data_IF_626108277706
#
_entry.id   IF_626108277706
#
_cell.length_a   1.000
_cell.length_b   1.000
_cell.length_c   1.000
_cell.angle_alpha   90.00
_cell.angle_beta   90.00
_cell.angle_gamma   90.00
#
_symmetry.space_group_name_H-M   'P 1'
#
loop_
_entity.id
_entity.type
_entity.pdbx_description
1 polymer ?
#
# COMPACT_ATOMS: atom_id res chain seq x y z
N UNK A 1 63.95 49.56 55.72
CA UNK A 1 64.34 48.30 54.25
C UNK A 1 62.99 47.90 54.15
N UNK A 2 62.67 48.08 52.53
CA UNK A 2 61.82 48.27 51.86
C UNK A 2 61.23 46.34 51.62
N UNK A 3 60.57 46.11 51.56
CA UNK A 3 60.86 44.53 50.87
C UNK A 3 59.85 44.75 49.80
N UNK A 4 59.59 44.70 48.52
CA UNK A 4 58.78 44.59 47.86
C UNK A 4 58.04 43.36 47.68
N UNK A 5 56.61 43.51 47.35
CA UNK A 5 55.95 42.42 47.48
C UNK A 5 55.08 42.25 45.84
N UNK A 6 55.79 41.25 45.33
CA UNK A 6 54.94 41.24 43.63
C UNK A 6 54.19 40.37 43.87
N UNK A 7 52.98 40.68 43.43
CA UNK A 7 51.39 40.17 43.06
C UNK A 7 51.56 39.29 41.97
N UNK A 8 51.37 38.38 41.62
CA UNK A 8 51.10 37.58 40.24
C UNK A 8 49.74 37.24 40.04
N UNK A 9 49.35 38.09 39.06
CA UNK A 9 47.97 38.29 38.44
C UNK A 9 48.00 36.88 37.86
N UNK A 10 47.18 35.86 38.20
CA UNK A 10 46.37 34.74 36.86
C UNK A 10 45.57 34.99 36.46
N UNK A 11 45.62 35.18 35.04
CA UNK A 11 44.59 36.19 34.36
C UNK A 11 44.10 34.16 33.76
N UNK A 12 42.82 34.14 34.36
CA UNK A 12 42.16 32.38 33.75
C UNK A 12 41.17 32.92 32.57
N UNK A 13 42.22 32.68 31.80
CA UNK A 13 40.88 32.67 30.29
C UNK A 13 39.88 31.76 30.34
N UNK A 14 38.57 31.74 30.34
CA UNK A 14 37.70 31.18 30.47
C UNK A 14 37.46 31.03 28.39
N UNK A 15 37.66 29.52 28.07
CA UNK A 15 37.60 29.28 26.85
C UNK A 15 36.33 29.06 26.75
N UNK A 16 35.22 29.96 26.32
CA UNK A 16 33.78 30.15 25.92
C UNK A 16 33.92 28.84 24.71
N UNK A 17 33.69 27.56 24.78
CA UNK A 17 33.08 26.49 23.69
C UNK A 17 31.80 27.25 23.69
N UNK A 18 31.57 27.59 21.97
CA UNK A 18 30.76 28.12 21.50
C UNK A 18 29.49 26.39 21.90
N UNK A 19 28.41 26.38 22.32
CA UNK A 19 27.39 25.31 22.34
C UNK A 19 26.86 25.65 20.55
N UNK A 20 27.16 25.22 20.16
CA UNK A 20 26.50 25.01 18.87
C UNK A 20 25.21 23.97 18.95
N UNK A 21 24.42 25.15 19.00
CA UNK A 21 22.95 25.08 19.10
C UNK A 21 22.57 23.74 18.40
N UNK A 22 22.44 22.52 17.95
CA UNK A 22 21.98 21.14 16.88
C UNK A 22 20.13 22.41 16.56
N UNK A 23 20.56 22.78 15.02
CA UNK A 23 19.59 23.03 14.40
C UNK A 23 18.72 22.39 14.73
N UNK A 24 17.58 22.11 15.15
CA UNK A 24 16.46 21.22 15.07
C UNK A 24 16.30 21.26 13.55
N UNK A 25 16.61 19.65 12.71
CA UNK A 25 16.17 19.48 11.54
C UNK A 25 14.81 19.91 11.55
N UNK A 26 14.28 20.68 10.47
CA UNK A 26 12.96 20.99 10.39
C UNK A 26 12.18 19.73 10.17
N UNK A 27 11.04 19.59 11.24
CA UNK A 27 10.14 17.89 11.19
C UNK A 27 9.79 18.23 9.38
N UNK A 28 9.93 17.04 9.40
CA UNK A 28 9.55 16.03 8.58
C UNK A 28 8.03 16.41 7.55
N UNK A 29 7.54 17.09 6.59
CA UNK A 29 6.33 17.23 6.21
C UNK A 29 5.83 16.81 4.96
N UNK A 30 4.87 16.19 4.92
CA UNK A 30 4.42 15.17 3.83
C UNK A 30 4.10 16.17 2.48
N UNK A 31 4.52 16.28 1.22
CA UNK A 31 4.61 16.67 0.33
C UNK A 31 3.08 16.84 -0.20
N UNK A 32 2.67 15.42 -0.21
CA UNK A 32 1.14 15.40 -0.84
C UNK A 32 0.32 15.99 -0.56
N UNK A 33 -0.93 16.64 -1.40
CA UNK A 33 -1.91 17.80 -1.28
C UNK A 33 -3.06 17.32 -0.51
N UNK A 34 -2.68 15.96 0.52
CA UNK A 34 -4.11 15.85 1.19
C UNK A 34 -4.37 16.04 2.30
N UNK A 35 -5.85 16.21 2.60
CA UNK A 35 -6.37 16.54 4.02
C UNK A 35 -6.35 15.25 4.83
N UNK A 36 -5.89 15.47 6.56
CA UNK A 36 -6.49 14.18 6.85
C UNK A 36 -7.55 14.49 7.71
N UNK A 37 -8.30 13.74 8.20
CA UNK A 37 -9.32 13.50 8.65
C UNK A 37 -9.70 11.70 9.24
N UNK A 38 -10.20 12.19 10.31
CA UNK A 38 -10.52 10.78 11.28
C UNK A 38 -11.80 10.78 11.28
N UNK A 39 -12.37 9.53 10.83
CA UNK A 39 -14.00 8.81 11.24
C UNK A 39 -14.01 7.81 12.36
N UNK A 40 -15.04 8.57 13.31
CA UNK A 40 -15.36 7.32 13.81
C UNK A 40 -16.31 5.99 13.61
N UNK A 41 -15.44 4.47 13.52
CA UNK A 41 -16.65 3.70 12.76
C UNK A 41 -16.95 2.69 14.09
N UNK A 42 -16.39 2.88 15.15
CA UNK A 42 -17.21 2.37 16.56
C UNK A 42 -16.44 2.96 17.50
N UNK A 43 -17.48 3.27 18.88
CA UNK A 43 -16.67 3.32 19.93
C UNK A 43 -15.24 3.10 20.26
N UNK A 44 -14.06 4.29 20.16
CA UNK A 44 -12.79 4.59 20.37
C UNK A 44 -12.16 3.78 19.24
N UNK A 45 -12.74 3.58 18.25
CA UNK A 45 -12.73 3.15 17.27
C UNK A 45 -12.33 4.04 15.76
N UNK A 46 -11.21 5.25 15.42
CA UNK A 46 -11.08 6.12 14.21
C UNK A 46 -10.05 5.37 13.46
N UNK A 47 -10.69 5.52 11.94
CA UNK A 47 -9.63 5.60 10.98
C UNK A 47 -9.27 7.07 10.14
N UNK A 48 -8.22 6.89 10.03
CA UNK A 48 -7.49 7.94 9.15
C UNK A 48 -8.37 7.92 7.46
N UNK A 49 -8.95 9.26 7.61
CA UNK A 49 -9.05 9.13 5.87
C UNK A 49 -8.03 10.36 5.40
N UNK A 50 -7.79 10.05 4.24
CA UNK A 50 -6.91 11.36 3.38
C UNK A 50 -8.16 11.49 1.79
N UNK A 51 -7.79 13.04 1.83
CA UNK A 51 -8.57 13.74 1.18
C UNK A 51 -7.97 14.46 -0.11
N UNK A 52 -7.83 13.78 -1.14
CA UNK A 52 -6.70 14.70 -2.06
C UNK A 52 -7.68 15.32 -2.99
N UNK A 53 -8.92 16.01 -2.47
CA UNK A 53 -9.70 16.52 -3.33
C UNK A 53 -10.64 16.03 -4.72
N UNK A 54 -10.32 17.13 -5.74
CA UNK A 54 -10.65 16.96 -6.98
C UNK A 54 -12.41 17.47 -7.36
N UNK A 55 -12.94 17.00 -8.67
CA UNK A 55 -14.16 17.16 -8.93
C UNK A 55 -14.80 15.87 -9.57
N UNK A 56 -16.11 15.64 -9.49
CA UNK A 56 -16.50 14.90 -10.00
C UNK A 56 -17.13 13.69 -9.00
N UNK A 57 -17.29 12.08 -9.46
CA UNK A 57 -17.25 11.31 -9.04
C UNK A 57 -16.38 10.98 -8.01
N UNK A 58 -16.82 10.34 -7.02
CA UNK A 58 -16.61 10.34 -5.37
C UNK A 58 -15.50 8.35 -5.84
N UNK A 59 -14.37 8.93 -5.74
CA UNK A 59 -13.40 7.67 -5.70
C UNK A 59 -12.87 7.27 -4.05
N UNK A 60 -12.99 6.41 -3.69
CA UNK A 60 -12.47 5.47 -2.08
C UNK A 60 -11.21 4.72 -2.72
N UNK A 61 -10.12 4.98 -2.39
CA UNK A 61 -8.87 3.92 -2.35
C UNK A 61 -8.79 3.22 -1.25
N UNK A 62 -8.80 1.91 -0.83
CA UNK A 62 -8.28 0.97 0.12
C UNK A 62 -7.03 0.25 -0.15
N UNK A 63 -6.12 0.43 0.59
CA UNK A 63 -4.80 0.27 0.32
C UNK A 63 -5.00 -1.34 0.92
N UNK A 64 -3.06 -2.50 0.28
CA UNK A 64 -3.41 -3.63 0.31
C UNK A 64 -3.02 -3.86 2.09
N UNK A 65 -2.43 -5.56 2.25
CA UNK A 65 -1.93 -5.90 3.38
C UNK A 65 -0.93 -5.17 3.80
N UNK A 66 -0.59 -4.49 4.99
CA UNK A 66 0.96 -3.82 5.01
C UNK A 66 1.28 -2.15 4.91
N UNK A 67 -0.13 -2.02 3.98
CA UNK A 67 -0.07 -0.53 3.44
C UNK A 67 -0.84 0.42 4.17
N UNK A 68 -0.76 1.45 4.48
CA UNK A 68 -1.89 3.17 4.81
C UNK A 68 -1.99 3.30 3.62
N UNK A 69 -3.18 3.81 3.46
CA UNK A 69 -4.15 4.81 2.74
C UNK A 69 -2.56 5.82 2.09
N UNK A 70 -1.62 6.29 2.48
CA UNK A 70 -0.18 6.97 2.26
C UNK A 70 0.52 6.31 1.14
N UNK A 71 0.30 5.40 0.85
CA UNK A 71 0.31 4.14 -0.40
C UNK A 71 0.44 5.23 -1.73
N UNK A 72 -0.75 5.76 -1.77
CA UNK A 72 -1.47 6.59 -2.86
C UNK A 72 -0.94 7.32 -3.12
N UNK A 73 -0.09 8.01 -1.93
CA UNK A 73 0.31 9.80 -2.55
C UNK A 73 0.96 10.44 -3.43
N UNK A 74 1.69 9.61 -4.29
CA UNK A 74 2.09 9.52 -5.49
C UNK A 74 1.26 9.53 -6.84
N UNK A 75 -0.01 8.95 -6.78
CA UNK A 75 -0.66 8.24 -7.72
C UNK A 75 -2.42 9.01 -7.16
N UNK A 76 -2.88 9.36 -5.78
CA UNK A 76 -3.98 10.11 -5.70
C UNK A 76 -3.88 11.20 -6.27
N UNK A 77 -3.16 12.64 -6.42
CA UNK A 77 -3.40 13.64 -6.74
C UNK A 77 -3.29 13.89 -8.34
N UNK A 78 -3.01 12.70 -9.13
CA UNK A 78 -3.29 12.26 -10.66
C UNK A 78 -4.28 11.86 -10.79
N UNK A 79 -4.99 11.41 -10.44
CA UNK A 79 -6.64 10.49 -9.74
C UNK A 79 -7.49 11.59 -9.87
N UNK A 80 -7.08 12.48 -8.84
CA UNK A 80 -7.95 14.10 -8.37
C UNK A 80 -8.31 14.82 -9.92
N UNK A 81 -7.17 14.57 -10.48
CA UNK A 81 -7.58 15.51 -11.94
C UNK A 81 -8.86 15.97 -12.70
N UNK A 82 -9.86 14.05 -12.45
CA UNK A 82 -10.57 14.09 -13.14
C UNK A 82 -11.90 13.39 -12.01
N UNK A 83 -11.94 13.26 -11.11
CA UNK A 83 -12.67 12.38 -9.68
C UNK A 83 -12.56 13.23 -8.53
N UNK A 84 -12.88 12.60 -7.54
CA UNK A 84 -12.80 13.21 -6.17
C UNK A 84 -12.25 12.20 -5.55
N UNK A 85 -11.24 12.52 -4.95
CA UNK A 85 -10.23 10.97 -4.24
C UNK A 85 -10.04 10.93 -2.85
N UNK A 86 -11.01 9.64 -2.01
CA UNK A 86 -10.25 9.56 -0.80
C UNK A 86 -9.67 8.12 -0.56
N UNK A 87 -9.09 8.40 0.15
CA UNK A 87 -8.11 6.98 0.82
C UNK A 87 -8.30 6.82 2.39
N UNK A 88 -8.70 5.52 2.60
CA UNK A 88 -8.97 5.13 3.91
C UNK A 88 -8.10 4.08 4.40
N UNK A 89 -6.94 4.10 5.26
CA UNK A 89 -6.37 3.41 6.43
C UNK A 89 -6.74 3.00 7.08
N UNK A 90 -6.84 1.39 6.84
CA UNK A 90 -7.78 0.24 7.61
C UNK A 90 -7.07 0.22 9.13
N UNK A 91 -8.01 -0.41 10.12
CA UNK A 91 -7.92 0.03 11.61
C UNK A 91 -6.77 -1.02 11.53
N UNK A 92 -5.93 -1.05 12.24
CA UNK A 92 -4.33 -1.76 12.36
C UNK A 92 -3.06 -1.23 11.73
N UNK A 93 -3.05 -0.48 11.15
CA UNK A 93 -2.29 0.45 9.94
C UNK A 93 -2.36 1.72 9.94
N UNK A 94 -0.94 2.04 9.75
CA UNK A 94 -0.70 3.72 9.79
C UNK A 94 -1.80 4.24 10.95
N UNK A 95 -1.70 5.52 10.77
CA UNK A 95 -2.19 6.22 11.90
C UNK A 95 -3.69 5.97 12.18
N UNK A 96 -4.85 5.42 11.69
CA UNK A 96 -5.71 4.44 12.08
C UNK A 96 -5.36 4.04 13.58
N UNK A 97 -6.82 3.28 14.36
CA UNK A 97 -6.67 2.80 15.41
C UNK A 97 -6.73 1.23 15.40
N UNK A 98 -5.86 0.69 16.57
CA UNK A 98 -5.11 -0.53 16.46
C UNK A 98 -6.04 -1.42 17.86
N UNK A 99 -7.21 -1.88 17.35
CA UNK A 99 -7.95 -2.18 18.40
C UNK A 99 -7.64 -3.73 18.26
N UNK A 100 -7.61 -4.44 19.80
CA UNK A 100 -7.33 -5.94 19.92
C UNK A 100 -8.06 -6.98 19.17
N UNK A 101 -9.43 -6.08 18.51
CA UNK A 101 -9.99 -7.24 17.68
C UNK A 101 -10.65 -6.37 16.31
N UNK A 102 -12.04 -7.07 15.79
CA UNK A 102 -12.80 -6.40 14.69
C UNK A 102 -11.66 -6.56 13.20
N UNK A 103 -11.23 -7.64 13.08
CA UNK A 103 -10.35 -8.02 11.68
C UNK A 103 -11.03 -8.81 11.03
N UNK A 104 -12.08 -8.96 11.22
CA UNK A 104 -12.94 -10.30 10.09
C UNK A 104 -13.25 -9.27 8.77
N UNK A 105 -13.03 -9.62 7.52
CA UNK A 105 -13.57 -9.66 6.41
C UNK A 105 -15.34 -8.91 6.12
N UNK A 106 -16.22 -9.33 7.02
CA UNK A 106 -16.93 -8.22 7.56
C UNK A 106 -16.94 -6.96 7.97
N UNK A 107 -15.87 -7.11 9.46
CA UNK A 107 -16.09 -5.66 10.38
C UNK A 107 -15.01 -4.73 9.03
N UNK A 108 -14.28 -5.27 8.52
CA UNK A 108 -13.63 -4.35 8.01
C UNK A 108 -14.01 -3.65 6.19
N UNK A 109 -15.63 -4.44 5.92
CA UNK A 109 -16.16 -3.64 4.92
C UNK A 109 -17.12 -2.88 5.65
N UNK A 110 -17.92 -3.49 6.63
CA UNK A 110 -18.86 -2.49 7.39
C UNK A 110 -18.02 -0.83 8.21
N UNK A 111 -16.29 -1.23 8.45
CA UNK A 111 -15.80 0.04 8.22
C UNK A 111 -15.71 1.38 7.10
N UNK A 112 -15.56 0.63 6.16
CA UNK A 112 -15.82 1.37 4.63
C UNK A 112 -17.54 2.02 4.84
N UNK A 113 -18.34 1.38 4.60
CA UNK A 113 -19.66 1.46 4.79
C UNK A 113 -19.37 2.95 5.84
N UNK A 114 -19.25 2.50 6.66
CA UNK A 114 -19.33 3.81 7.71
C UNK A 114 -19.11 5.02 7.38
N UNK A 115 -17.56 4.95 6.65
CA UNK A 115 -16.90 6.07 6.25
C UNK A 115 -17.73 6.91 5.10
N UNK A 116 -18.22 6.01 4.23
CA UNK A 116 -19.37 6.11 3.20
C UNK A 116 -20.61 6.99 3.30
N UNK A 117 -21.30 6.64 4.66
CA UNK A 117 -22.25 7.18 5.49
C UNK A 117 -21.48 8.48 6.09
N UNK A 118 -20.58 8.67 6.82
CA UNK A 118 -19.57 9.42 7.53
C UNK A 118 -19.51 11.05 6.38
N UNK A 119 -18.82 10.57 5.20
CA UNK A 119 -18.86 11.26 4.54
C UNK A 119 -19.83 11.90 3.72
N UNK A 120 -20.87 11.16 3.82
CA UNK A 120 -22.31 11.17 2.51
C UNK A 120 -22.17 10.84 1.44
N UNK A 121 -21.14 10.15 0.92
CA UNK A 121 -20.56 9.87 -0.35
C UNK A 121 -21.90 9.24 -0.93
N UNK A 122 -22.20 9.55 -2.12
CA UNK A 122 -23.12 9.49 -3.19
C UNK A 122 -22.92 8.07 -4.36
N UNK A 123 -22.87 6.79 -4.10
CA UNK A 123 -22.60 5.99 -4.84
C UNK A 123 -21.12 5.87 -5.38
N UNK A 124 -19.94 6.09 -4.17
CA UNK A 124 -18.89 6.23 -4.43
C UNK A 124 -18.65 5.00 -5.53
N UNK A 125 -17.15 5.10 -6.22
CA UNK A 125 -16.69 3.59 -6.79
C UNK A 125 -15.51 3.69 -5.69
N UNK A 126 -15.47 2.25 -5.62
CA UNK A 126 -14.00 1.76 -4.46
C UNK A 126 -13.21 1.50 -5.33
N UNK A 127 -11.87 1.41 -5.00
CA UNK A 127 -10.66 1.38 -5.70
C UNK A 127 -9.53 0.77 -4.78
N UNK A 128 -9.65 -0.66 -4.80
CA UNK A 128 -8.49 -1.59 -3.69
C UNK A 128 -7.69 -2.31 -4.48
N UNK A 129 -6.16 -2.28 -3.73
CA UNK A 129 -5.46 -2.59 -4.24
C UNK A 129 -5.04 -3.96 -3.53
N UNK A 130 -4.27 -4.99 -4.04
CA UNK A 130 -4.15 -6.48 -3.36
C UNK A 130 -5.41 -7.11 -2.40
N UNK A 131 -5.40 -7.72 -1.02
CA UNK A 131 -5.98 -7.83 -0.16
C UNK A 131 -7.56 -7.23 0.09
N UNK A 132 -7.45 -5.90 -0.28
CA UNK A 132 -8.67 -5.02 -0.09
C UNK A 132 -9.64 -5.04 -0.94
N UNK A 133 -9.00 -6.27 -2.08
CA UNK A 133 -10.48 -6.92 -2.90
C UNK A 133 -11.04 -8.14 -1.85
N UNK A 134 -10.95 -8.32 -0.59
CA UNK A 134 -12.25 -9.04 -0.16
C UNK A 134 -13.02 -7.72 0.31
N UNK A 135 -13.03 -6.91 0.74
CA UNK A 135 -13.78 -5.82 1.24
C UNK A 135 -14.40 -5.39 -0.27
N UNK A 136 -13.43 -5.15 -1.08
CA UNK A 136 -14.65 -4.33 -2.44
C UNK A 136 -15.11 -5.58 -2.83
N UNK A 137 -14.81 -7.20 -3.30
CA UNK A 137 -15.94 -8.55 -3.08
C UNK A 137 -17.10 -8.24 -2.38
N UNK A 138 -16.98 -7.89 -0.71
CA UNK A 138 -18.03 -8.27 -0.27
C UNK A 138 -19.04 -7.10 -0.08
N UNK A 139 -18.82 -5.69 -0.23
CA UNK A 139 -19.27 -4.72 -0.43
C UNK A 139 -20.36 -4.98 -1.68
N UNK A 140 -19.00 -5.45 -2.74
CA UNK A 140 -20.15 -5.09 -4.22
C UNK A 140 -21.37 -6.64 -4.28
N UNK A 141 -21.04 -7.34 -3.54
CA UNK A 141 -22.13 -8.77 -3.26
C UNK A 141 -23.11 -8.42 -2.31
N UNK A 142 -22.87 -7.84 -1.39
CA UNK A 142 -24.16 -7.26 -0.27
C UNK A 142 -24.59 -6.01 -0.19
N UNK A 143 -24.04 -4.92 -0.66
CA UNK A 143 -23.91 -3.36 -1.33
C UNK A 143 -24.00 -2.74 -2.00
N UNK A 144 -24.37 -3.73 -3.38
CA UNK A 144 -24.20 -3.40 -4.69
C UNK A 144 -24.87 -1.87 -4.96
N UNK A 145 -26.01 -1.40 -3.98
CA UNK A 145 -27.19 -0.54 -4.43
C UNK A 145 -26.34 0.83 -4.27
N UNK A 146 -24.96 0.27 -3.14
CA UNK A 146 -25.07 2.08 -2.32
C UNK A 146 -23.52 2.34 -3.50
N UNK A 147 -22.74 1.47 -4.23
CA UNK A 147 -21.70 1.87 -4.95
C UNK A 147 -21.94 2.12 -6.29
N UNK A 148 -21.15 3.16 -7.00
CA UNK A 148 -20.95 3.46 -8.33
C UNK A 148 -20.42 2.31 -9.46
N UNK A 149 -19.63 1.78 -8.49
CA UNK A 149 -19.02 0.63 -9.37
C UNK A 149 -17.18 -0.27 -8.71
N UNK A 150 -16.53 -1.11 -8.87
CA UNK A 150 -15.64 -1.28 -8.60
C UNK A 150 -14.55 -1.49 -9.40
N UNK A 151 -12.81 -0.90 -8.68
CA UNK A 151 -12.20 -0.94 -9.17
C UNK A 151 -10.99 -1.99 -8.88
N UNK A 152 -10.58 -3.15 -9.13
CA UNK A 152 -9.58 -4.32 -8.75
C UNK A 152 -8.16 -3.96 -9.57
N UNK A 153 -6.66 -3.61 -8.25
CA UNK A 153 -5.80 -2.99 -8.35
C UNK A 153 -4.87 -4.70 -7.94
N UNK A 154 -5.12 -5.40 -9.02
CA UNK A 154 -3.94 -6.63 -8.57
C UNK A 154 -4.73 -7.46 -7.32
N UNK A 155 -6.45 -7.27 -7.66
CA UNK A 155 -6.81 -7.23 -6.13
C UNK A 155 -8.04 -8.40 -6.02
N UNK A 156 -8.19 -9.23 -7.39
CA UNK A 156 -9.57 -10.37 -7.44
C UNK A 156 -9.05 -11.68 -7.38
N UNK A 157 -7.72 -12.05 -6.63
CA UNK A 157 -7.46 -13.09 -6.18
C UNK A 157 -7.90 -13.98 -5.23
N UNK A 158 -8.20 -15.13 -5.09
CA UNK A 158 -9.14 -15.95 -4.14
C UNK A 158 -8.20 -15.93 -2.93
N UNK A 159 -8.49 -15.71 -2.06
CA UNK A 159 -7.32 -16.37 -0.74
C UNK A 159 -7.29 -17.37 -0.39
N UNK A 160 -8.44 -18.10 -0.50
CA UNK A 160 -8.74 -19.49 -0.78
C UNK A 160 -8.27 -20.69 -1.53
N UNK A 161 -8.13 -19.85 -2.71
CA UNK A 161 -7.58 -20.67 -4.11
C UNK A 161 -5.92 -19.99 -4.11
N UNK A 162 -5.52 -19.38 -3.06
CA UNK A 162 -3.96 -18.48 -3.23
C UNK A 162 -2.51 -19.18 -3.41
N UNK A 163 -2.29 -19.13 -4.83
CA UNK A 163 -0.86 -19.95 -5.30
C UNK A 163 0.00 -20.60 -4.24
N UNK A 164 0.89 -19.54 -2.70
CA UNK A 164 1.20 -19.65 -2.09
C UNK A 164 0.59 -20.96 -1.22
N UNK A 165 -0.69 -21.52 -1.07
CA UNK A 165 -1.12 -22.79 -0.24
C UNK A 165 -0.70 -24.01 -0.91
N UNK A 166 -0.01 -24.01 -2.27
CA UNK A 166 0.19 -25.21 -3.02
C UNK A 166 1.59 -25.52 -3.11
N UNK A 167 1.93 -26.89 -2.05
CA UNK A 167 3.02 -27.34 -2.15
C UNK A 167 3.95 -27.38 -3.72
N UNK A 168 3.19 -27.56 -4.45
CA UNK A 168 3.66 -28.19 -6.20
C UNK A 168 3.95 -26.39 -6.93
N UNK A 169 3.03 -25.35 -6.21
CA UNK A 169 3.58 -24.20 -6.49
C UNK A 169 4.87 -23.34 -6.19
N UNK A 170 4.83 -23.96 -4.64
CA UNK A 170 6.05 -23.62 -3.97
C UNK A 170 7.58 -24.25 -4.36
N UNK A 171 7.29 -25.55 -5.01
CA UNK A 171 8.24 -26.11 -5.21
C UNK A 171 8.62 -25.46 -6.96
N UNK A 172 7.97 -25.18 -7.68
CA UNK A 172 8.44 -23.68 -8.90
C UNK A 172 9.04 -22.81 -8.27
N UNK A 173 8.28 -22.16 -7.90
CA UNK A 173 9.26 -20.81 -6.95
C UNK A 173 10.49 -20.98 -6.58
N UNK A 174 11.17 -22.17 -5.41
CA UNK A 174 12.01 -22.60 -5.42
C UNK A 174 13.23 -22.87 -6.23
N UNK A 175 12.57 -23.01 -7.39
CA UNK A 175 13.63 -23.41 -8.82
C UNK A 175 14.09 -22.31 -9.34
N UNK A 176 13.46 -20.66 -9.13
CA UNK A 176 13.38 -19.67 -9.53
C UNK A 176 15.01 -19.03 -9.73
N UNK A 177 15.19 -18.51 -10.56
CA UNK A 177 16.72 -17.98 -9.85
C UNK A 177 17.19 -17.06 -8.55
N UNK A 178 17.61 -17.30 -8.14
CA UNK A 178 17.97 -16.24 -7.00
C UNK A 178 17.74 -14.91 -6.90
N UNK A 179 18.15 -14.33 -8.20
CA UNK A 179 17.02 -12.68 -8.23
C UNK A 179 15.53 -12.60 -8.20
N UNK A 180 15.24 -13.29 -8.55
CA UNK A 180 14.28 -13.46 -9.19
C UNK A 180 12.95 -13.96 -7.49
N UNK A 181 14.12 -14.73 -6.42
CA UNK A 181 13.19 -15.03 -5.28
C UNK A 181 13.62 -14.22 -4.07
N UNK A 182 14.78 -13.27 -4.35
CA UNK A 182 15.15 -12.42 -3.06
C UNK A 182 15.08 -10.93 -3.57
N UNK A 183 15.19 -9.85 -2.81
CA UNK A 183 15.11 -8.58 -2.43
C UNK A 183 16.11 -8.28 -2.01
N UNK A 184 16.71 -7.14 -2.43
CA UNK A 184 18.12 -6.32 -1.44
C UNK A 184 16.99 -6.16 -0.29
N UNK A 185 18.14 -6.09 0.81
CA UNK A 185 17.46 -5.68 2.04
C UNK A 185 18.54 -4.55 2.34
N UNK A 186 17.79 -3.57 3.14
CA UNK A 186 18.60 -2.67 3.47
C UNK A 186 19.50 -2.70 4.53
N UNK A 187 20.56 -2.12 4.71
CA UNK A 187 21.47 -1.94 5.76
C UNK A 187 21.30 -1.37 6.92
N UNK A 188 21.66 -1.42 8.18
CA UNK A 188 21.54 -0.37 9.22
C UNK A 188 21.58 0.99 8.82
N UNK A 189 22.83 1.29 7.74
CA UNK A 189 23.39 2.52 7.49
C UNK A 189 21.93 3.43 6.41
N UNK A 190 21.42 2.21 5.72
CA UNK A 190 20.31 2.99 4.80
C UNK A 190 19.15 3.39 5.66
N UNK A 191 19.13 2.57 7.06
CA UNK A 191 17.68 2.68 7.84
C UNK A 191 18.03 3.79 9.19
N UNK A 192 19.14 4.92 8.74
CA UNK A 192 19.09 5.49 10.04
C UNK A 192 18.50 6.77 9.60
N UNK A 193 17.42 6.88 8.65
CA UNK A 193 16.43 8.12 8.63
C UNK A 193 15.36 7.72 7.90
N UNK A 194 13.88 8.06 7.98
CA UNK A 194 13.03 7.87 6.81
C UNK A 194 13.63 8.38 5.39
N UNK A 195 14.05 9.26 5.57
CA UNK A 195 14.54 9.72 4.26
C UNK A 195 15.88 8.77 3.09
N UNK A 196 17.03 7.96 3.93
CA UNK A 196 17.87 7.12 3.75
C UNK A 196 17.48 5.97 3.25
N UNK A 197 16.58 5.76 4.23
CA UNK A 197 15.44 4.52 3.42
C UNK A 197 14.29 4.54 2.37
N UNK A 198 14.52 6.02 1.93
CA UNK A 198 13.26 6.32 0.63
C UNK A 198 14.48 6.08 -0.18
N UNK A 199 15.86 6.78 -0.33
CA UNK A 199 16.72 6.80 -1.39
C UNK A 199 17.02 5.43 -1.24
N UNK A 200 17.29 4.66 -0.51
CA UNK A 200 17.58 3.17 -1.07
C UNK A 200 16.51 2.28 -2.11
N UNK A 201 15.19 2.57 -1.39
CA UNK A 201 14.46 2.31 -1.96
C UNK A 201 14.33 2.55 -3.76
N UNK A 202 14.57 4.08 -3.73
CA UNK A 202 14.29 4.27 -5.58
C UNK A 202 15.75 3.56 -6.02
N UNK A 203 16.56 2.86 -5.28
CA UNK A 203 17.94 2.51 -5.78
C UNK A 203 17.75 0.92 -6.01
N UNK A 204 16.80 0.26 -5.27
CA UNK A 204 17.15 -1.06 -5.06
C UNK A 204 15.60 -1.61 -5.12
N UNK A 205 14.54 -0.68 -5.08
CA UNK A 205 12.92 -1.45 -5.34
C UNK A 205 12.60 -1.25 -6.81
N UNK A 206 11.77 -2.24 -7.54
CA UNK A 206 11.10 -1.84 -8.36
C UNK A 206 9.75 -0.85 -8.92
N UNK A 207 9.17 -0.72 -7.34
CA UNK A 207 7.92 0.22 -6.96
C UNK A 207 8.31 0.48 -5.66
N UNK A 208 9.16 1.20 -5.42
CA UNK A 208 9.84 2.45 -4.32
C UNK A 208 7.99 3.27 -3.77
N UNK A 209 8.04 2.90 -2.78
CA UNK A 209 6.88 3.74 -2.10
C UNK A 209 7.26 5.38 -1.74
N UNK A 210 6.20 5.80 -1.39
CA UNK A 210 6.37 7.25 -1.01
C UNK A 210 7.14 7.48 0.35
N UNK A 211 7.90 8.24 1.05
CA UNK A 211 8.16 8.49 2.00
C UNK A 211 7.24 8.85 3.14
N UNK A 212 6.29 9.26 2.86
CA UNK A 212 4.81 9.38 3.70
C UNK A 212 4.21 7.99 4.17
N UNK A 213 4.12 6.92 3.12
CA UNK A 213 3.75 5.56 3.31
C UNK A 213 4.78 4.71 4.47
N UNK A 214 6.26 5.12 4.34
CA UNK A 214 7.06 4.54 5.41
C UNK A 214 7.17 5.36 6.70
N UNK A 215 6.93 6.32 6.58
CA UNK A 215 6.79 6.85 8.26
C UNK A 215 5.35 6.50 8.63
N UNK A 216 4.17 5.40 7.84
CA UNK A 216 2.95 5.21 8.26
C UNK A 216 3.41 3.32 9.01
N UNK A 217 4.17 3.06 7.98
CA UNK A 217 4.07 1.47 8.09
C UNK A 217 5.11 1.42 8.93
N UNK A 218 5.87 2.04 9.59
CA UNK A 218 7.23 2.10 10.29
C UNK A 218 7.35 2.80 11.80
N UNK A 219 7.85 2.41 13.03
CA UNK A 219 7.90 3.05 14.15
C UNK A 219 9.03 3.79 13.89
N UNK A 220 9.03 5.11 14.19
CA UNK A 220 10.28 5.94 14.34
C UNK A 220 10.99 5.74 15.94
N UNK A 221 12.17 5.23 15.95
CA UNK A 221 12.86 5.23 17.03
C UNK A 221 13.57 6.54 17.35
N UNK A 222 13.75 6.43 18.71
CA UNK A 222 14.32 7.92 19.71
C UNK A 222 15.50 8.57 19.06
N UNK A 223 16.18 7.84 17.96
CA UNK A 223 17.13 8.88 17.46
C UNK A 223 17.04 9.09 16.20
N UNK A 224 15.56 8.64 15.27
CA UNK A 224 15.40 9.36 14.20
C UNK A 224 15.58 8.08 13.45
N UNK A 225 15.76 6.35 13.55
CA UNK A 225 16.26 6.15 12.73
C UNK A 225 15.07 5.42 12.43
N UNK A 226 14.89 3.84 11.11
CA UNK A 226 13.30 3.38 10.54
C UNK A 226 13.29 2.21 11.83
N UNK A 227 12.09 2.02 12.55
CA UNK A 227 12.50 0.59 13.61
C UNK A 227 11.19 -0.25 13.10
N UNK A 228 10.46 -0.82 13.85
CA UNK A 228 10.00 -2.03 13.23
C UNK A 228 8.21 -1.58 12.53
N UNK A 229 8.09 -2.71 12.10
CA UNK A 229 6.48 -2.54 11.83
C UNK A 229 5.47 -1.88 12.81
N UNK A 230 4.77 -0.92 12.27
CA UNK A 230 3.45 -0.30 13.34
C UNK A 230 2.80 -1.57 13.42
N UNK A 231 2.44 -2.00 12.66
CA UNK A 231 1.12 -3.16 12.60
C UNK A 231 1.75 -4.68 12.80
N UNK A 232 1.06 -4.80 14.32
CA UNK A 232 1.41 -5.82 14.71
C UNK A 232 1.30 -7.37 13.54
N UNK A 233 1.98 -8.56 14.38
CA UNK A 233 2.12 -9.95 13.40
C UNK A 233 0.53 -10.34 13.73
N UNK A 234 0.20 -10.06 14.64
CA UNK A 234 -0.92 -10.83 15.43
C UNK A 234 -2.73 -10.19 14.95
N UNK A 235 -2.36 -9.23 14.34
CA UNK A 235 -3.37 -7.98 13.37
C UNK A 235 -3.35 -8.50 12.06
N UNK A 236 -1.75 -8.69 11.47
CA UNK A 236 -1.93 -9.55 9.91
C UNK A 236 -2.38 -10.90 10.08
N UNK A 237 -2.41 -11.69 11.07
CA UNK A 237 -2.73 -13.05 11.16
C UNK A 237 -4.60 -12.95 11.22
N UNK A 238 -4.83 -11.86 12.48
CA UNK A 238 -6.48 -12.19 12.60
C UNK A 238 -6.89 -11.47 11.30
N UNK A 239 -6.13 -10.53 10.07
CA UNK A 239 -7.08 -10.34 8.31
C UNK A 239 -7.09 -11.35 7.92
N UNK A 240 -5.88 -12.21 7.97
CA UNK A 240 -5.70 -13.17 7.15
C UNK A 240 -6.75 -14.77 7.04
N UNK A 241 -6.78 -14.77 8.68
CA UNK A 241 -7.63 -16.14 9.24
C UNK A 241 -8.92 -15.46 8.79
N UNK A 242 -9.19 -14.43 8.94
CA UNK A 242 -10.64 -14.09 8.47
C UNK A 242 -11.17 -13.61 7.12
N UNK A 243 -10.24 -13.85 6.17
CA UNK A 243 -10.54 -13.87 4.87
C UNK A 243 -11.41 -15.14 3.92
N UNK A 244 -12.54 -14.83 3.39
CA UNK A 244 -13.34 -15.64 2.88
C UNK A 244 -13.34 -16.38 1.45
N UNK A 245 -13.76 -16.86 0.82
CA UNK A 245 -13.82 -17.66 -0.92
C UNK A 245 -14.24 -16.86 -1.30
N UNK A 246 -14.07 -15.92 -2.36
CA UNK A 246 -15.15 -15.30 -3.27
C UNK A 246 -16.02 -15.41 -4.09
N UNK A 247 -16.99 -14.33 -4.07
CA UNK A 247 -18.25 -15.04 -5.13
C UNK A 247 -18.18 -13.58 -5.54
N UNK A 248 -18.80 -13.73 -6.84
CA UNK A 248 -18.60 -12.32 -7.47
C UNK A 248 -20.03 -12.50 -8.28
N UNK A 249 -20.63 -13.35 -8.01
CA UNK A 249 -22.00 -13.65 -8.60
C UNK A 249 -23.28 -12.21 -8.52
N UNK A 250 -23.36 -11.71 -7.16
CA UNK A 250 -24.43 -10.58 -6.55
C UNK A 250 -24.06 -10.04 -7.25
N UNK A 251 -22.51 -9.03 -7.23
CA UNK A 251 -22.32 -8.15 -7.90
C UNK A 251 -22.73 -7.47 -9.27
N UNK A 252 -23.58 -6.27 -8.82
CA UNK A 252 -24.11 -5.53 -9.91
C UNK A 252 -24.01 -4.55 -10.09
N UNK A 253 -22.83 -3.76 -9.82
CA UNK A 253 -22.27 -2.36 -10.22
C UNK A 253 -21.25 -3.07 -11.44
N UNK A 254 -20.64 -2.39 -12.33
CA UNK A 254 -19.41 -2.13 -13.26
C UNK A 254 -18.27 -2.72 -12.61
N UNK A 255 -17.49 -3.73 -13.33
CA UNK A 255 -16.01 -4.39 -12.84
C UNK A 255 -15.30 -3.37 -13.73
N UNK A 256 -14.03 -3.18 -13.05
CA UNK A 256 -12.56 -2.60 -14.43
C UNK A 256 -11.57 -3.49 -12.94
N UNK A 257 -11.03 -4.39 -13.66
CA UNK A 257 -10.01 -5.12 -12.80
C UNK A 257 -8.55 -5.05 -13.48
N UNK A 258 -7.92 -4.64 -13.33
CA UNK A 258 -6.55 -4.71 -13.48
C UNK A 258 -5.35 -6.25 -13.34
N UNK A 259 -4.64 -7.07 -13.85
CA UNK A 259 -4.08 -8.52 -13.67
C UNK A 259 -2.29 -8.01 -14.36
N UNK A 260 -1.53 -7.84 -13.19
CA UNK A 260 0.11 -7.81 -13.59
C UNK A 260 0.11 -9.20 -14.85
N UNK A 261 1.25 -8.98 -15.73
CA UNK A 261 1.20 -10.34 -16.36
C UNK A 261 3.09 -10.89 -15.79
N UNK A 262 2.58 -11.79 -15.44
CA UNK A 262 3.93 -12.01 -14.55
C UNK A 262 4.73 -12.26 -15.40
N UNK A 263 6.11 -11.80 -15.17
CA UNK A 263 7.27 -11.76 -15.89
C UNK A 263 8.34 -12.35 -16.65
N UNK A 264 8.50 -11.69 -18.05
CA UNK A 264 8.89 -12.53 -18.61
C UNK A 264 10.37 -13.26 -18.43
N UNK A 265 11.05 -13.43 -19.40
CA UNK A 265 12.77 -14.33 -18.91
C UNK A 265 13.57 -13.33 -18.80
N UNK A 266 13.40 -12.01 -19.53
CA UNK A 266 14.03 -10.75 -19.44
C UNK A 266 13.89 -10.13 -18.12
N UNK A 267 12.62 -10.36 -17.21
CA UNK A 267 12.81 -9.56 -15.82
C UNK A 267 14.06 -10.58 -14.96
N UNK A 268 13.94 -11.71 -15.30
CA UNK A 268 14.50 -12.62 -14.44
C UNK A 268 16.28 -13.06 -14.60
N UNK A 269 16.44 -12.08 -16.24
CA UNK A 269 17.82 -12.34 -16.67
C UNK A 269 18.55 -14.03 -16.57
N UNK A 270 17.78 -14.97 -17.15
CA UNK A 270 18.30 -16.88 -16.83
C UNK A 270 19.60 -16.76 -18.06
N UNK A 271 20.35 -17.32 -17.07
CA UNK A 271 21.83 -17.52 -17.52
C UNK A 271 22.15 -18.74 -17.71
N UNK A 272 20.87 -20.11 -18.12
CA UNK A 272 21.23 -20.89 -18.67
C UNK A 272 19.52 -21.55 -19.49
N UNK A 273 19.48 -22.85 -20.02
CA UNK A 273 18.47 -23.32 -20.24
C UNK A 273 17.41 -23.76 -19.33
N UNK A 274 18.42 -24.35 -18.17
CA UNK A 274 17.33 -24.87 -16.96
C UNK A 274 16.59 -23.61 -16.17
N UNK A 275 17.22 -22.40 -16.21
CA UNK A 275 17.42 -21.44 -15.29
C UNK A 275 15.88 -21.04 -16.16
N UNK A 276 15.83 -20.76 -17.96
CA UNK A 276 14.30 -20.64 -18.70
C UNK A 276 13.53 -21.60 -18.50
N UNK A 277 13.99 -22.74 -18.28
CA UNK A 277 12.72 -24.07 -18.29
C UNK A 277 11.61 -23.82 -16.76
N UNK A 278 12.95 -23.22 -15.76
CA UNK A 278 12.37 -22.98 -14.60
C UNK A 278 11.22 -21.70 -14.56
N UNK A 279 11.35 -20.58 -14.85
CA UNK A 279 10.98 -19.18 -14.95
C UNK A 279 9.70 -19.88 -15.87
N UNK A 280 9.69 -20.57 -17.06
CA UNK A 280 8.63 -20.43 -17.96
C UNK A 280 7.95 -21.86 -17.25
N UNK A 281 8.16 -22.29 -16.73
CA UNK A 281 7.22 -23.78 -15.68
C UNK A 281 6.49 -22.43 -14.37
N UNK A 282 7.25 -22.01 -13.71
CA UNK A 282 6.59 -21.34 -12.98
C UNK A 282 5.29 -19.96 -13.61
N UNK A 283 5.97 -19.41 -14.43
CA UNK A 283 5.09 -18.14 -15.33
C UNK A 283 3.20 -19.37 -15.70
N UNK A 284 4.11 -20.83 -16.40
CA UNK A 284 2.45 -21.65 -16.54
C UNK A 284 1.87 -21.71 -16.01
N UNK A 285 2.18 -22.33 -14.28
CA UNK A 285 1.35 -22.68 -13.33
C UNK A 285 0.85 -21.07 -12.50
N UNK A 286 1.42 -19.78 -12.95
CA UNK A 286 1.25 -18.89 -11.91
C UNK A 286 -0.61 -18.24 -13.06
N UNK A 287 -0.39 -18.28 -14.20
CA UNK A 287 -1.32 -18.36 -15.53
C UNK A 287 -2.71 -18.98 -15.01
N UNK A 288 -2.67 -20.47 -15.15
CA UNK A 288 -3.70 -20.90 -14.64
C UNK A 288 -4.29 -20.67 -13.69
N UNK A 289 -3.80 -19.87 -12.45
CA UNK A 289 -4.22 -18.98 -11.53
C UNK A 289 -5.14 -17.88 -11.70
N UNK A 290 -4.18 -17.39 -12.15
CA UNK A 290 -4.41 -16.05 -13.25
C UNK A 290 -6.17 -16.26 -14.00
N UNK A 291 -5.93 -17.20 -14.55
CA UNK A 291 -7.27 -17.22 -15.45
C UNK A 291 -8.54 -17.48 -14.42
N UNK A 292 -8.58 -18.59 -13.54
CA UNK A 292 -9.08 -19.14 -12.57
C UNK A 292 -10.02 -17.72 -11.91
N UNK A 293 -8.99 -16.53 -11.72
CA UNK A 293 -9.74 -15.40 -10.70
C UNK A 293 -10.45 -14.46 -12.06
N UNK A 294 -9.92 -14.79 -13.15
CA UNK A 294 -10.37 -14.04 -14.31
C UNK A 294 -11.91 -14.73 -14.69
N UNK A 295 -11.76 -16.06 -14.60
CA UNK A 295 -13.37 -16.58 -15.15
C UNK A 295 -14.15 -16.08 -13.42
N UNK A 296 -13.49 -16.28 -12.62
CA UNK A 296 -14.74 -16.25 -11.41
C UNK A 296 -15.39 -14.87 -11.15
N UNK A 297 -14.16 -13.84 -11.75
CA UNK A 297 -14.70 -12.37 -11.46
C UNK A 297 -15.87 -12.28 -12.82
N UNK A 298 -15.62 -12.62 -14.03
CA UNK A 298 -16.56 -12.76 -14.77
C UNK A 298 -18.27 -13.25 -14.84
N UNK A 299 -17.88 -13.80 -13.08
CA UNK A 299 -19.63 -14.42 -12.64
C UNK A 299 -20.37 -13.18 -12.90
N UNK A 300 -19.99 -11.63 -12.16
CA UNK A 300 -20.14 -10.86 -11.88
C UNK A 300 -21.38 -9.78 -13.74
N UNK A 301 -20.76 -10.33 -14.60
CA UNK A 301 -21.72 -9.93 -15.64
C UNK A 301 -20.88 -8.79 -16.53
N UNK A 302 -21.00 -8.00 -15.71
CA UNK A 302 -20.25 -6.25 -16.08
C UNK A 302 -19.11 -6.24 -15.73
N UNK A 303 -18.13 -6.95 -16.73
CA UNK A 303 -16.45 -6.49 -16.28
C UNK A 303 -15.82 -6.45 -16.90
N UNK A 304 -15.07 -5.67 -16.81
CA UNK A 304 -13.35 -5.03 -17.93
C UNK A 304 -12.41 -5.63 -17.69
N UNK A 305 -11.76 -6.63 -18.15
CA UNK A 305 -10.48 -6.52 -17.09
C UNK A 305 -9.21 -5.99 -18.38
N UNK A 306 -8.41 -5.66 -17.57
CA UNK A 306 -6.95 -4.84 -18.39
C UNK A 306 -6.04 -5.94 -18.14
N UNK A 307 -4.98 -6.62 -19.23
CA UNK A 307 -3.81 -7.11 -18.53
C UNK A 307 -2.73 -6.05 -19.00
N UNK A 308 -1.86 -5.76 -17.55
CA UNK A 308 -0.88 -4.84 -17.53
C UNK A 308 0.71 -5.73 -17.68
N UNK A 309 1.15 -5.56 -19.10
CA UNK A 309 2.65 -6.11 -19.56
C UNK A 309 3.44 -5.50 -18.43
N UNK A 310 4.22 -6.41 -17.93
CA UNK A 310 5.83 -5.72 -17.06
C UNK A 310 5.51 -5.23 -15.78
N UNK A 311 4.21 -5.19 -15.39
CA UNK A 311 3.66 -4.75 -14.15
C UNK A 311 3.99 -5.49 -13.38
N UNK A 312 4.18 -4.57 -11.87
CA UNK A 312 4.41 -5.57 -10.48
C UNK A 312 2.87 -5.85 -9.84
N UNK A 313 2.86 -6.18 -8.44
CA UNK A 313 2.06 -6.46 -7.92
C UNK A 313 1.39 -4.87 -7.52
N UNK A 314 2.08 -4.01 -7.20
CA UNK A 314 2.07 -2.30 -7.49
C UNK A 314 1.58 -1.88 -8.38
N UNK A 315 0.47 -2.31 -9.43
CA UNK A 315 -0.08 -2.12 -10.58
C UNK A 315 -0.18 -0.45 -11.00
N UNK A 316 -0.61 0.24 -9.96
CA UNK A 316 -0.67 1.73 -9.82
C UNK A 316 0.21 2.53 -9.37
N UNK A 317 1.62 1.77 -9.49
CA UNK A 317 3.17 2.43 -9.32
C UNK A 317 3.83 2.41 -10.55
N UNK A 318 4.12 0.98 -10.93
CA UNK A 318 4.40 0.85 -12.00
C UNK A 318 3.98 0.92 -13.37
N UNK A 319 2.97 0.69 -13.73
CA UNK A 319 1.64 0.84 -14.87
C UNK A 319 1.10 2.24 -14.54
N UNK A 320 1.24 2.63 -14.03
CA UNK A 320 0.48 4.68 -13.84
C UNK A 320 -0.29 4.80 -14.54
N UNK A 321 0.42 5.60 -15.82
CA UNK A 321 -0.72 5.72 -16.52
C UNK A 321 -1.38 4.71 -17.45
N UNK A 322 -1.37 4.00 -17.42
CA UNK A 322 -2.26 2.95 -18.04
C UNK A 322 -3.56 2.89 -16.87
N UNK A 323 -2.92 2.78 -15.78
CA UNK A 323 -4.35 2.43 -14.58
C UNK A 323 -4.98 3.79 -14.74
N UNK A 324 -4.52 5.01 -14.98
CA UNK A 324 -5.16 6.38 -14.64
C UNK A 324 -6.04 6.33 -16.03
N UNK A 325 -5.20 5.60 -17.46
CA UNK A 325 -6.16 6.06 -19.09
C UNK A 325 -7.33 5.33 -18.18
N UNK A 326 -7.08 3.50 -17.96
CA UNK A 326 -8.23 3.06 -17.94
C UNK A 326 -9.26 3.33 -17.12
N UNK A 327 -8.80 3.98 -15.91
CA UNK A 327 -9.44 4.25 -14.80
C UNK A 327 -10.83 5.61 -15.30
N UNK A 328 -9.85 6.42 -16.11
CA UNK A 328 -10.90 7.68 -16.48
C UNK A 328 -11.67 6.66 -17.61
N UNK A 329 -11.31 6.52 -18.14
CA UNK A 329 -12.09 5.47 -19.23
C UNK A 329 -13.57 4.96 -18.44
N UNK A 330 -13.12 4.35 -17.51
CA UNK A 330 -14.05 3.41 -16.86
C UNK A 330 -15.52 4.36 -16.07
N UNK A 331 -14.88 5.58 -15.16
CA UNK A 331 -15.25 6.62 -14.54
C UNK A 331 -16.35 7.15 -15.36
N UNK A 332 -16.25 7.64 -16.80
CA UNK A 332 -16.77 8.33 -17.81
C UNK A 332 -17.74 7.31 -18.36
N UNK A 333 -17.96 6.32 -18.55
CA UNK A 333 -18.60 5.29 -19.05
C UNK A 333 -19.92 4.72 -17.64
N UNK A 334 -19.45 5.23 -16.84
CA UNK A 334 -20.50 5.41 -15.44
C UNK A 334 -21.43 6.37 -15.58
N UNK A 335 -22.88 5.96 -15.90
CA UNK A 335 -24.12 6.28 -15.98
C UNK A 335 -24.75 6.49 -14.26
#
# INVERSE_FOLDING_TARGET
MRRLMEICLLALALLAIPITRAQKADAWHDPSPHKVQFVTVEPHVRLEVLDWGGTGRDVVLLAGSGNSAHVFDDFAPKLAEFCHVYGITRRGYGASNHPDSGYSEQRLAEDVLQIIDSLKLSKPVLMGHSMSGEELTRLGDEHSDRLGGLIYLDAASDPKDWPGNSPAYMALFQKLPAPARTQPEPSAADKRSFHTYYEWQLQNRNTPFPESELRNQFEENPDGSVGKFSTSDEIHRAIGKGALKRDYSNIRVPILAFFPVVGTEEKYQPKNDDERAAIKAFNDATDVYVDRYKQSLQKAGNVRIVDLAGATHYVFLSNESDVLRDTRAFLTGLH
#
